data_IF_599514740223
#
_entry.id   IF_599514740223
#
_cell.length_a   1.000
_cell.length_b   1.000
_cell.length_c   1.000
_cell.angle_alpha   90.00
_cell.angle_beta   90.00
_cell.angle_gamma   90.00
#
_symmetry.space_group_name_H-M   'P 1'
#
loop_
_entity.id
_entity.type
_entity.pdbx_description
1 polymer ?
#
# COMPACT_ATOMS: atom_id res chain seq x y z
N UNK A 1 -4.85 12.19 -12.42
CA UNK A 1 -4.59 13.26 -13.50
C UNK A 1 -2.94 13.61 -12.72
N UNK A 2 -2.52 14.00 -11.71
CA UNK A 2 -1.06 14.21 -11.79
C UNK A 2 0.06 13.57 -11.21
N UNK A 3 -0.27 11.92 -10.97
CA UNK A 3 0.66 10.85 -10.92
C UNK A 3 1.88 11.17 -11.42
N UNK A 4 1.92 11.18 -12.42
CA UNK A 4 3.83 11.19 -13.23
C UNK A 4 4.29 12.42 -12.40
N UNK A 5 3.70 13.40 -11.86
CA UNK A 5 4.07 14.58 -10.82
C UNK A 5 4.37 14.17 -9.21
N UNK A 6 4.36 12.84 -9.09
CA UNK A 6 4.82 11.96 -7.69
C UNK A 6 5.99 11.21 -7.75
N UNK A 7 6.61 12.15 -7.20
CA UNK A 7 8.04 11.36 -6.99
C UNK A 7 9.08 11.13 -5.87
N UNK A 8 8.00 11.55 -4.63
CA UNK A 8 8.46 11.03 -3.28
C UNK A 8 6.70 10.70 -2.39
N UNK A 9 6.50 9.99 -1.82
CA UNK A 9 5.38 10.03 -0.65
C UNK A 9 6.29 9.68 0.96
N UNK A 10 5.58 9.88 1.88
CA UNK A 10 5.69 9.56 3.03
C UNK A 10 4.61 8.33 3.18
N UNK A 11 5.54 7.81 3.96
CA UNK A 11 4.55 6.01 4.45
C UNK A 11 4.78 6.29 6.13
N UNK A 12 3.40 6.80 6.96
CA UNK A 12 3.01 7.53 8.30
C UNK A 12 2.01 6.67 7.98
N UNK A 13 1.79 5.90 9.36
CA UNK A 13 0.84 5.17 10.00
C UNK A 13 -0.08 5.85 11.47
N UNK A 14 -1.24 5.94 11.06
CA UNK A 14 -2.11 6.49 12.18
C UNK A 14 -3.27 5.67 12.88
N UNK A 15 -4.09 6.12 13.70
CA UNK A 15 -4.95 5.24 13.73
C UNK A 15 -6.30 6.13 14.61
N UNK A 16 -7.40 6.16 14.55
CA UNK A 16 -8.56 7.23 15.09
C UNK A 16 -9.51 6.43 15.53
N UNK A 17 -9.34 6.57 16.98
CA UNK A 17 -10.65 5.47 18.21
C UNK A 17 -11.09 6.26 18.82
N UNK A 18 -12.31 7.21 18.13
CA UNK A 18 -13.05 8.20 18.66
C UNK A 18 -14.56 7.39 19.52
N UNK A 19 -14.27 8.12 20.84
CA UNK A 19 -15.16 7.76 21.63
C UNK A 19 -16.40 8.81 21.81
N UNK A 20 -16.32 9.70 20.84
CA UNK A 20 -17.38 10.60 21.06
C UNK A 20 -17.44 11.84 21.94
N UNK A 21 -16.00 11.81 22.80
CA UNK A 21 -15.98 12.94 23.78
C UNK A 21 -14.62 13.69 23.56
N UNK A 22 -14.06 13.70 21.90
CA UNK A 22 -12.61 14.31 21.53
C UNK A 22 -13.39 15.50 20.73
N UNK A 23 -12.75 16.42 21.10
CA UNK A 23 -13.15 17.69 20.00
C UNK A 23 -12.60 17.75 18.56
N UNK A 24 -12.39 18.65 17.88
CA UNK A 24 -11.83 18.96 16.49
C UNK A 24 -9.90 18.72 16.80
N UNK A 25 -9.35 17.49 16.17
CA UNK A 25 -7.99 17.08 16.27
C UNK A 25 -7.87 15.94 17.45
N UNK A 26 -8.71 15.30 17.89
CA UNK A 26 -8.88 14.42 18.71
C UNK A 26 -8.52 14.71 20.41
N UNK A 27 -8.48 16.14 20.46
CA UNK A 27 -8.53 16.37 22.04
C UNK A 27 -6.99 16.66 22.20
N UNK A 28 -7.26 17.67 23.39
CA UNK A 28 -6.07 17.75 24.39
C UNK A 28 -5.16 16.58 25.52
N UNK A 29 -5.37 15.43 24.99
CA UNK A 29 -4.73 14.57 26.20
C UNK A 29 -3.70 14.18 25.26
N UNK A 30 -2.63 13.74 26.68
CA UNK A 30 -1.29 12.95 25.70
C UNK A 30 -1.27 12.22 24.92
N UNK A 31 -0.29 12.41 23.98
CA UNK A 31 -0.13 11.43 22.54
C UNK A 31 -1.17 9.90 23.24
N UNK A 32 -0.47 8.82 24.32
CA UNK A 32 -0.64 7.86 24.28
C UNK A 32 -2.26 7.94 24.68
N UNK A 33 -2.64 8.31 24.84
CA UNK A 33 -4.09 8.54 25.41
C UNK A 33 -5.28 9.46 24.31
N UNK A 34 -5.00 10.22 23.14
CA UNK A 34 -5.49 10.38 21.94
C UNK A 34 -6.06 9.47 21.23
N UNK A 35 -7.09 9.60 21.09
CA UNK A 35 -8.02 8.92 20.22
C UNK A 35 -7.84 8.57 18.55
N UNK A 36 -6.85 9.94 18.19
CA UNK A 36 -6.01 10.17 16.98
C UNK A 36 -4.51 10.39 17.10
N UNK A 37 -4.33 9.55 16.70
CA UNK A 37 -2.46 9.50 16.99
C UNK A 37 -1.76 8.68 15.91
N UNK A 38 -0.42 8.99 15.72
CA UNK A 38 0.39 7.81 15.13
C UNK A 38 0.99 6.90 15.83
N UNK A 39 0.99 6.00 14.98
CA UNK A 39 1.19 4.67 15.07
C UNK A 39 2.97 4.45 13.77
N UNK A 40 3.39 3.33 14.50
CA UNK A 40 4.34 2.10 13.74
C UNK A 40 3.45 1.83 12.22
N UNK A 41 4.26 1.46 11.20
CA UNK A 41 4.01 1.25 10.26
C UNK A 41 2.90 0.04 10.37
N UNK A 42 1.70 -0.24 10.03
CA UNK A 42 1.34 -1.35 10.34
C UNK A 42 0.39 -1.79 11.57
N UNK A 43 0.84 -1.11 12.56
CA UNK A 43 0.38 -0.84 13.77
C UNK A 43 -1.00 0.20 14.12
N UNK A 44 -1.30 0.93 12.54
CA UNK A 44 -2.91 1.67 12.69
C UNK A 44 -3.65 1.38 11.88
N UNK A 45 -4.34 2.07 10.88
CA UNK A 45 -5.22 1.97 10.37
C UNK A 45 -5.20 2.33 8.90
N UNK A 46 -4.27 2.94 8.44
CA UNK A 46 -4.07 2.98 7.02
C UNK A 46 -4.13 2.30 6.30
N UNK A 47 -4.57 2.20 4.93
CA UNK A 47 -4.55 0.80 3.85
C UNK A 47 -4.13 0.99 2.92
N UNK A 48 -2.19 0.87 3.52
CA UNK A 48 -1.24 1.01 2.84
C UNK A 48 -1.34 -0.23 1.55
N UNK A 49 -1.84 -1.36 1.78
CA UNK A 49 -1.91 -2.35 0.67
C UNK A 49 -2.58 -1.29 -0.72
N UNK A 50 -3.71 -0.81 -0.49
CA UNK A 50 -4.62 0.01 -1.18
C UNK A 50 -3.72 0.78 -1.82
N UNK A 51 -3.13 1.69 -1.09
CA UNK A 51 -1.81 2.78 -1.36
C UNK A 51 -1.29 2.19 -2.49
N UNK A 52 -0.20 1.51 -1.44
CA UNK A 52 0.91 0.55 -3.08
C UNK A 52 0.38 -0.13 -4.41
N UNK A 53 -0.85 -0.68 -4.10
CA UNK A 53 -1.42 -1.06 -5.33
C UNK A 53 -1.64 -0.26 -6.07
N UNK A 54 -2.59 1.14 -6.12
CA UNK A 54 -2.62 2.41 -6.95
C UNK A 54 -1.29 2.90 -7.06
N UNK A 55 -0.47 2.94 -6.61
CA UNK A 55 0.75 3.71 -6.82
C UNK A 55 1.09 2.59 -8.28
N UNK A 56 1.64 1.29 -7.99
CA UNK A 56 2.14 0.62 -9.02
C UNK A 56 1.21 0.83 -10.40
N UNK A 57 -0.28 0.82 -9.99
CA UNK A 57 -1.28 0.77 -11.30
C UNK A 57 -0.48 1.87 -12.44
N UNK A 58 0.07 2.85 -11.13
CA UNK A 58 0.63 4.41 -12.17
C UNK A 58 1.81 4.15 -12.56
N UNK A 59 2.54 3.15 -12.59
CA UNK A 59 3.77 2.82 -12.71
C UNK A 59 4.90 3.55 -11.98
N UNK A 60 4.26 3.96 -10.59
CA UNK A 60 5.40 4.25 -9.84
C UNK A 60 6.88 4.00 -9.21
N UNK A 61 7.41 4.55 -9.67
CA UNK A 61 9.26 4.32 -9.93
C UNK A 61 9.70 5.50 -8.92
N UNK A 62 9.32 6.27 -7.96
CA UNK A 62 9.55 6.84 -7.19
C UNK A 62 9.88 6.47 -5.65
N UNK A 63 10.16 7.68 -4.54
CA UNK A 63 10.63 7.16 -3.31
C UNK A 63 9.47 6.61 -2.49
N UNK A 64 9.87 5.52 -2.07
CA UNK A 64 8.43 5.62 -0.62
C UNK A 64 9.47 5.62 0.74
N UNK A 65 9.57 7.11 1.51
CA UNK A 65 10.23 7.02 2.49
C UNK A 65 9.15 6.97 3.88
N UNK A 66 9.95 6.45 4.42
CA UNK A 66 9.48 6.32 5.99
C UNK A 66 9.40 7.52 6.87
N UNK A 67 8.35 7.28 7.36
CA UNK A 67 8.19 8.78 8.50
C UNK A 67 7.49 8.31 9.67
N UNK A 68 8.37 7.41 10.59
CA UNK A 68 7.72 6.87 11.71
C UNK A 68 7.72 8.27 12.71
N UNK A 69 6.53 7.94 13.73
CA UNK A 69 6.15 8.29 14.64
C UNK A 69 5.09 7.94 15.62
N UNK A 70 5.16 7.68 16.37
CA UNK A 70 4.70 6.86 17.17
C UNK A 70 5.01 6.92 19.18
N UNK A 71 4.27 7.17 19.77
CA UNK A 71 3.91 7.08 21.30
C UNK A 71 4.00 6.40 22.16
N UNK A 72 4.44 4.92 21.68
CA UNK A 72 3.92 3.69 22.22
C UNK A 72 5.21 2.57 22.10
N UNK A 73 5.79 2.77 20.57
CA UNK A 73 6.83 1.49 20.10
C UNK A 73 8.33 2.48 20.35
N UNK A 74 9.00 2.04 20.64
CA UNK A 74 10.53 2.18 20.72
C UNK A 74 10.94 2.65 19.39
N UNK A 75 11.42 3.43 19.07
CA UNK A 75 12.20 4.44 17.84
C UNK A 75 12.81 3.40 17.08
N UNK A 76 13.91 2.27 17.63
CA UNK A 76 14.52 1.45 16.74
C UNK A 76 14.33 0.17 16.47
N UNK A 77 12.77 -0.44 16.64
CA UNK A 77 12.01 -1.38 16.54
C UNK A 77 10.97 -0.71 15.89
N UNK A 78 10.42 0.61 15.81
CA UNK A 78 9.58 1.06 14.75
C UNK A 78 10.47 0.97 13.37
N UNK A 79 11.57 1.35 13.36
CA UNK A 79 12.61 2.10 12.40
C UNK A 79 12.79 0.62 11.06
N UNK A 80 13.15 -0.72 11.79
CA UNK A 80 13.55 -1.58 11.48
C UNK A 80 12.21 -2.37 11.20
N UNK A 81 11.11 -2.48 11.76
CA UNK A 81 10.27 -2.82 11.27
C UNK A 81 8.88 -2.34 10.14
N UNK A 82 9.27 -0.64 10.04
CA UNK A 82 8.61 0.27 9.30
C UNK A 82 9.50 -0.39 7.91
N UNK A 83 10.58 -0.20 8.33
CA UNK A 83 11.38 -0.60 6.70
C UNK A 83 10.78 -1.58 6.00
N UNK A 84 11.08 -2.83 6.86
CA UNK A 84 10.75 -4.49 6.15
C UNK A 84 9.13 -4.30 5.85
N UNK A 85 8.15 -3.39 6.52
CA UNK A 85 6.72 -3.62 6.58
C UNK A 85 6.48 -2.61 4.47
N UNK A 86 7.59 -1.42 4.56
CA UNK A 86 7.77 -0.75 3.13
C UNK A 86 7.95 -1.79 1.95
N UNK A 87 8.95 -2.81 2.90
CA UNK A 87 9.48 -4.03 1.41
C UNK A 87 8.55 -4.69 1.42
N UNK A 88 7.87 -4.96 1.92
CA UNK A 88 6.86 -6.56 1.90
C UNK A 88 5.50 -5.61 1.09
N UNK A 89 5.21 -4.01 0.82
CA UNK A 89 4.38 -3.87 0.63
C UNK A 89 4.38 -3.32 -1.11
N UNK A 90 5.74 -3.56 -1.41
CA UNK A 90 6.51 -2.93 -2.77
C UNK A 90 5.80 -4.30 -3.54
N UNK A 91 4.66 -3.64 -4.71
CA UNK A 91 4.32 -4.55 -5.70
C UNK A 91 5.37 -4.87 -6.96
N UNK A 92 6.23 -5.67 -6.98
CA UNK A 92 6.74 -5.87 -8.21
C UNK A 92 6.00 -6.55 -9.30
N UNK A 93 5.90 -5.33 -10.34
CA UNK A 93 5.30 -5.92 -11.68
C UNK A 93 5.68 -7.00 -12.35
N UNK A 94 4.90 -7.61 -12.79
CA UNK A 94 5.23 -8.51 -14.33
C UNK A 94 5.75 -7.89 -15.47
N UNK A 95 6.52 -8.77 -16.15
CA UNK A 95 6.45 -8.36 -17.46
C UNK A 95 5.69 -9.07 -18.41
N UNK A 96 5.05 -9.88 -18.07
CA UNK A 96 3.95 -11.14 -18.55
C UNK A 96 2.57 -10.80 -18.00
N UNK A 97 1.93 -10.21 -18.74
CA UNK A 97 0.33 -10.11 -18.45
C UNK A 97 0.08 -11.78 -18.35
N UNK A 98 -0.91 -11.91 -17.09
CA UNK A 98 -1.77 -13.34 -16.94
C UNK A 98 -2.76 -13.60 -18.46
N UNK A 99 -2.99 -12.23 -19.54
CA UNK A 99 -3.58 -12.78 -20.89
C UNK A 99 -2.50 -13.16 -21.84
N UNK A 100 -1.40 -13.12 -21.92
CA UNK A 100 -0.47 -13.45 -22.83
C UNK A 100 -1.16 -14.78 -23.69
N UNK A 101 -1.77 -15.14 -22.99
CA UNK A 101 -1.93 -16.21 -23.73
C UNK A 101 -3.04 -15.85 -24.68
N UNK A 102 -3.80 -14.55 -24.83
CA UNK A 102 -4.08 -14.11 -25.85
C UNK A 102 -3.71 -13.16 -26.54
N UNK A 103 -2.38 -12.88 -26.19
CA UNK A 103 -1.49 -12.30 -27.57
C UNK A 103 -0.98 -13.69 -28.27
N UNK A 104 -0.44 -14.77 -27.96
CA UNK A 104 -0.29 -16.20 -28.68
C UNK A 104 -1.72 -16.57 -29.78
N UNK A 105 -1.95 -15.42 -30.32
CA UNK A 105 -3.06 -15.66 -31.31
C UNK A 105 -4.04 -16.95 -31.47
N UNK A 106 -5.31 -17.23 -31.21
CA UNK A 106 -5.58 -18.24 -30.40
C UNK A 106 -5.54 -19.30 -32.09
N UNK A 107 -4.50 -20.18 -32.25
CA UNK A 107 -4.66 -21.16 -33.09
C UNK A 107 -6.26 -21.82 -33.12
N UNK A 108 -6.80 -21.36 -34.32
CA UNK A 108 -8.22 -21.69 -34.57
C UNK A 108 -8.30 -22.75 -35.04
N UNK A 109 -7.15 -23.43 -35.90
CA UNK A 109 -6.99 -24.70 -36.45
C UNK A 109 -6.81 -25.87 -35.50
N UNK A 110 -6.11 -25.91 -34.56
CA UNK A 110 -5.69 -26.33 -33.21
C UNK A 110 -7.23 -26.59 -32.40
N UNK A 111 -7.33 -25.44 -32.28
CA UNK A 111 -8.37 -25.56 -31.19
C UNK A 111 -9.96 -26.08 -31.76
N UNK A 112 -10.21 -25.99 -33.33
CA UNK A 112 -10.99 -26.68 -33.32
C UNK A 112 -10.72 -27.99 -33.57
N UNK A 113 -9.53 -28.77 -33.92
CA UNK A 113 -9.23 -30.06 -33.85
C UNK A 113 -9.22 -30.77 -32.55
N UNK A 114 -9.09 -29.87 -31.70
CA UNK A 114 -9.07 -30.30 -29.71
C UNK A 114 -10.61 -30.70 -29.77
N UNK A 115 -11.49 -29.59 -30.26
CA UNK A 115 -13.06 -29.19 -29.70
C UNK A 115 -13.79 -30.40 -30.81
N UNK A 116 -13.10 -31.29 -31.98
CA UNK A 116 -13.75 -32.27 -32.74
C UNK A 116 -14.59 -31.52 -33.78
N UNK A 117 -14.07 -30.22 -34.26
CA UNK A 117 -14.83 -29.55 -35.15
C UNK A 117 -14.64 -29.05 -36.16
N UNK A 118 -14.68 -29.90 -37.48
CA UNK A 118 -13.97 -29.35 -38.54
C UNK A 118 -14.42 -27.98 -39.63
#
# INVERSE_FOLDING_TARGET
IYHEKIKMFHVKDAELNPTGKQGVYSGYQSWVNRAGRFRSLGDGQVDFKSIFSKLTSYGYDGWAVLEWECCLKHPEDGAREGAEFIKNHIINTTEKAFDDFAGSGADIKANKKMLGIN
#
